data_IF_569703087595
#
_entry.id   IF_569703087595
#
_cell.length_a   1.000
_cell.length_b   1.000
_cell.length_c   1.000
_cell.angle_alpha   90.00
_cell.angle_beta   90.00
_cell.angle_gamma   90.00
#
_symmetry.space_group_name_H-M   'P 1'
#
loop_
_entity.id
_entity.type
_entity.pdbx_description
1 polymer ?
#
# COMPACT_ATOMS: atom_id res chain seq x y z
N UNK A 1 12.18 3.54 9.67
CA UNK A 1 12.13 3.61 8.71
C UNK A 1 10.95 2.58 8.17
N UNK A 2 9.76 2.94 9.07
CA UNK A 2 8.41 2.08 8.85
C UNK A 2 7.16 2.98 8.39
N UNK A 3 7.21 2.70 6.66
CA UNK A 3 6.15 3.00 5.95
C UNK A 3 4.74 2.51 6.75
N UNK A 4 3.82 2.54 7.31
CA UNK A 4 3.43 2.40 7.71
C UNK A 4 1.62 2.39 6.77
N UNK A 5 1.56 1.64 5.87
CA UNK A 5 0.50 0.96 5.37
C UNK A 5 -0.56 0.85 6.47
N UNK A 6 -1.04 1.89 7.04
CA UNK A 6 -2.65 1.41 7.76
C UNK A 6 -3.54 1.05 6.92
N UNK A 7 -4.37 0.16 7.10
CA UNK A 7 -5.44 -0.53 6.52
C UNK A 7 -5.99 -0.13 8.00
N UNK A 8 -7.05 0.58 7.75
CA UNK A 8 -8.36 0.87 8.84
C UNK A 8 -9.80 -0.28 8.14
N UNK A 9 -9.79 -1.18 8.65
CA UNK A 9 -11.38 -1.78 8.46
C UNK A 9 -12.17 -0.60 8.82
N UNK A 10 -12.61 0.24 9.30
CA UNK A 10 -13.52 0.66 9.51
C UNK A 10 -14.78 -0.37 10.75
N UNK A 11 -14.22 -0.66 11.80
CA UNK A 11 -15.36 -0.99 12.91
C UNK A 11 -16.19 -0.30 13.16
N UNK A 12 -17.44 0.05 12.43
CA UNK A 12 -18.40 1.12 12.66
C UNK A 12 -19.65 -0.27 13.42
N UNK A 13 -19.78 0.99 14.60
CA UNK A 13 -20.96 -0.35 16.04
C UNK A 13 -21.97 -0.82 15.97
N UNK A 14 -22.11 -1.56 14.81
CA UNK A 14 -23.96 -1.84 14.71
C UNK A 14 -24.12 -3.46 14.81
N UNK A 15 -24.88 -3.73 15.48
CA UNK A 15 -25.39 -5.30 15.99
C UNK A 15 -25.54 -6.06 15.12
N UNK A 16 -24.78 -7.46 15.13
CA UNK A 16 -25.39 -8.44 14.65
C UNK A 16 -26.13 -8.44 13.33
N UNK A 17 -24.87 -9.05 12.16
CA UNK A 17 -24.94 -9.98 10.91
C UNK A 17 -23.95 -10.11 10.82
N UNK A 18 -23.88 -11.41 10.27
CA UNK A 18 -22.74 -12.23 9.51
C UNK A 18 -21.32 -11.20 9.17
N UNK A 19 -20.57 -11.65 10.50
CA UNK A 19 -18.61 -11.12 9.47
C UNK A 19 -18.45 -12.62 8.29
N UNK A 20 -19.57 -12.41 7.10
CA UNK A 20 -19.05 -13.05 5.54
C UNK A 20 -18.26 -12.13 5.31
N UNK A 21 -16.67 -12.80 5.03
CA UNK A 21 -15.61 -12.30 4.37
C UNK A 21 -16.43 -12.14 3.15
N UNK A 22 -15.55 -10.95 2.76
CA UNK A 22 -15.57 -11.09 0.95
C UNK A 22 -15.78 -11.90 -0.35
N UNK A 23 -16.57 -12.60 -0.59
CA UNK A 23 -17.09 -13.59 -1.02
C UNK A 23 -16.32 -14.10 -2.50
N UNK A 24 -16.15 -13.21 -3.38
CA UNK A 24 -15.57 -12.59 -4.23
C UNK A 24 -16.63 -11.59 -5.25
N UNK A 25 -17.60 -10.81 -4.84
CA UNK A 25 -18.83 -9.69 -5.39
C UNK A 25 -18.94 -8.46 -4.11
N UNK A 26 -18.45 -8.45 -3.52
CA UNK A 26 -18.23 -6.84 -2.69
C UNK A 26 -17.89 -5.70 -3.36
N UNK A 27 -17.31 -5.73 -4.32
CA UNK A 27 -16.54 -4.50 -5.03
C UNK A 27 -17.61 -4.25 -6.21
N UNK A 28 -19.00 -3.02 -6.38
CA UNK A 28 -19.99 -3.24 -7.43
C UNK A 28 -19.18 -1.48 -8.25
N UNK A 29 -19.28 -1.43 -9.78
CA UNK A 29 -19.27 0.11 -9.77
C UNK A 29 -20.11 0.81 -8.70
N UNK A 30 -20.61 0.68 -7.85
CA UNK A 30 -21.38 1.55 -6.71
C UNK A 30 -19.86 1.41 -5.32
N UNK A 31 -19.38 1.02 -5.63
CA UNK A 31 -17.97 0.59 -4.27
C UNK A 31 -17.43 2.03 -4.54
N UNK A 32 -17.23 2.99 -4.40
CA UNK A 32 -16.46 4.00 -4.51
C UNK A 32 -15.81 4.91 -3.19
N UNK A 33 -14.92 5.41 -3.45
CA UNK A 33 -15.12 6.09 -1.99
C UNK A 33 -15.76 7.69 -2.12
N UNK A 34 -16.53 7.96 -1.26
CA UNK A 34 -16.93 9.60 -0.91
C UNK A 34 -15.65 10.43 -0.65
N UNK A 35 -16.56 11.82 -0.44
CA UNK A 35 -14.78 12.86 -0.13
C UNK A 35 -15.13 12.61 1.99
N UNK A 36 -16.15 12.25 2.37
CA UNK A 36 -16.15 12.05 3.69
C UNK A 36 -15.41 11.09 4.12
N UNK A 37 -15.18 10.22 3.05
CA UNK A 37 -14.96 8.55 3.56
C UNK A 37 -13.19 9.07 3.16
N UNK A 38 -12.82 9.60 2.50
CA UNK A 38 -11.86 10.04 1.92
C UNK A 38 -10.83 11.12 3.59
N UNK A 39 -11.97 12.11 3.74
CA UNK A 39 -11.16 13.06 5.02
C UNK A 39 -11.25 11.93 6.21
N UNK A 40 -11.99 10.82 6.22
CA UNK A 40 -11.86 10.02 7.64
C UNK A 40 -11.19 9.18 7.41
N UNK A 41 -10.40 8.83 6.20
CA UNK A 41 -9.03 7.69 6.32
C UNK A 41 -8.19 8.43 6.07
N UNK A 42 -7.83 9.78 5.72
CA UNK A 42 -5.95 10.53 6.27
C UNK A 42 -6.63 10.86 7.56
N UNK A 43 -7.59 11.18 8.07
CA UNK A 43 -7.86 11.52 9.62
C UNK A 43 -7.14 10.32 10.36
N UNK A 44 -7.62 9.10 10.19
CA UNK A 44 -7.71 8.32 11.29
C UNK A 44 -5.83 8.21 10.73
N UNK A 45 -5.77 7.73 9.53
CA UNK A 45 -3.73 7.50 9.21
C UNK A 45 -3.03 8.75 9.80
N UNK A 46 -3.21 9.97 9.96
CA UNK A 46 -2.79 11.06 10.68
C UNK A 46 -2.90 10.64 12.34
N UNK A 47 -3.38 10.66 12.86
CA UNK A 47 -3.72 9.99 14.20
C UNK A 47 -2.79 8.47 14.87
N UNK A 48 -3.15 7.62 13.44
CA UNK A 48 -1.86 6.21 13.89
C UNK A 48 -0.45 6.87 13.63
N UNK A 49 -0.14 8.08 12.70
CA UNK A 49 0.78 8.26 12.46
C UNK A 49 1.84 9.26 13.60
N UNK A 50 0.76 10.16 14.53
CA UNK A 50 0.91 10.72 15.60
C UNK A 50 1.38 9.55 16.94
N UNK A 51 0.40 8.66 16.55
CA UNK A 51 0.41 7.52 17.91
C UNK A 51 1.41 6.86 17.58
N UNK A 52 1.85 6.50 16.71
CA UNK A 52 3.71 6.16 16.50
C UNK A 52 4.82 7.00 16.52
N UNK A 53 4.28 8.22 16.78
CA UNK A 53 5.93 9.33 17.07
C UNK A 53 6.54 9.71 15.40
N UNK A 54 5.86 9.29 14.30
CA UNK A 54 6.65 9.63 12.88
C UNK A 54 5.79 10.34 11.91
N UNK A 55 6.14 11.22 11.16
CA UNK A 55 5.49 11.65 10.30
C UNK A 55 5.08 11.30 8.89
N UNK A 56 4.19 11.21 8.54
CA UNK A 56 4.09 10.22 7.53
C UNK A 56 3.37 11.41 6.25
N UNK A 57 3.63 11.13 4.70
CA UNK A 57 2.64 11.31 3.53
C UNK A 57 0.98 10.08 3.68
N UNK A 58 0.64 10.40 3.79
CA UNK A 58 -0.67 9.58 3.25
C UNK A 58 -1.22 10.02 1.70
N UNK A 59 -1.60 8.89 1.14
CA UNK A 59 -2.36 8.95 -0.11
C UNK A 59 -3.40 7.43 -0.18
N UNK A 60 -4.49 8.24 -0.70
CA UNK A 60 -5.93 7.62 -0.81
C UNK A 60 -5.70 7.68 -2.95
N UNK A 61 -6.42 6.31 -3.04
CA UNK A 61 -6.46 5.94 -4.44
C UNK A 61 -7.05 5.42 -4.74
N UNK A 62 -8.12 5.30 -6.05
CA UNK A 62 -9.24 4.62 -6.03
C UNK A 62 -8.93 2.94 -6.81
N UNK A 63 -9.85 2.34 -6.73
CA UNK A 63 -9.43 1.02 -7.56
C UNK A 63 -8.97 1.10 -9.21
N UNK A 64 -9.30 2.16 -9.80
CA UNK A 64 -8.89 1.91 -10.93
C UNK A 64 -7.01 2.57 -11.24
N UNK A 65 -6.86 3.20 -9.98
CA UNK A 65 -5.57 4.56 -9.66
C UNK A 65 -5.36 5.70 -9.69
N UNK A 66 -6.99 6.21 -9.82
CA UNK A 66 -7.30 7.83 -9.49
C UNK A 66 -7.00 8.41 -8.12
N UNK A 67 -5.99 9.44 -8.21
CA UNK A 67 -5.88 9.45 -6.65
C UNK A 67 -6.99 10.55 -6.33
N UNK A 68 -7.28 10.18 -5.24
CA UNK A 68 -8.54 10.61 -4.32
C UNK A 68 -8.04 11.94 -3.30
N UNK A 69 -6.49 11.72 -2.82
CA UNK A 69 -6.62 12.40 -1.35
C UNK A 69 -5.07 12.41 -1.63
N UNK A 70 -4.04 13.34 -1.15
CA UNK A 70 -2.72 13.28 -1.17
C UNK A 70 -2.74 14.53 0.20
N UNK A 71 -1.88 14.12 1.56
CA UNK A 71 -2.17 14.29 2.82
C UNK A 71 -0.40 14.50 3.06
N UNK A 72 0.26 14.76 3.48
CA UNK A 72 1.61 15.53 3.83
C UNK A 72 1.63 15.73 5.36
N UNK A 73 2.12 15.25 6.36
CA UNK A 73 2.28 15.93 7.56
C UNK A 73 3.57 17.10 7.49
N UNK A 74 3.55 18.45 8.25
CA UNK A 74 4.24 19.21 8.69
C UNK A 74 5.28 17.79 8.72
N UNK A 75 6.94 18.39 8.86
CA UNK A 75 8.05 18.07 9.48
C UNK A 75 7.86 16.15 8.58
N UNK A 76 7.05 15.92 7.61
CA UNK A 76 7.48 13.99 6.89
C UNK A 76 8.75 15.16 6.37
N UNK A 77 8.87 13.20 5.82
CA UNK A 77 10.41 13.68 4.70
C UNK A 77 9.69 14.25 3.38
N UNK A 78 10.64 14.94 2.90
CA UNK A 78 10.30 15.49 1.67
C UNK A 78 10.68 14.35 0.54
N UNK A 79 11.17 13.43 0.50
CA UNK A 79 12.29 12.82 0.04
C UNK A 79 12.32 11.64 0.53
N UNK A 80 12.18 10.20 -0.52
CA UNK A 80 12.57 8.60 -0.01
C UNK A 80 13.68 8.50 -0.85
N UNK A 81 14.74 7.84 0.24
CA UNK A 81 15.59 7.00 -0.09
C UNK A 81 15.08 5.45 -0.38
N UNK A 82 15.59 5.34 -1.88
CA UNK A 82 16.03 3.81 -2.41
C UNK A 82 17.02 3.48 -1.54
N UNK A 83 16.98 2.36 -0.75
CA UNK A 83 17.97 1.25 -0.25
C UNK A 83 17.22 -0.43 -0.24
N UNK A 84 17.99 -0.80 -0.64
CA UNK A 84 18.10 -2.54 -0.11
C UNK A 84 18.29 -2.80 1.21
N UNK A 85 19.17 -1.68 1.70
CA UNK A 85 20.21 -2.18 3.06
C UNK A 85 20.56 -3.20 2.82
N UNK A 86 21.43 -3.60 1.90
CA UNK A 86 22.33 -4.64 1.20
C UNK A 86 23.96 -4.41 1.30
N UNK A 87 24.17 -3.05 1.18
CA UNK A 87 24.96 -1.88 0.34
C UNK A 87 25.59 -2.11 -0.78
N UNK A 88 24.97 -2.42 -1.81
CA UNK A 88 25.28 -2.06 -3.36
C UNK A 88 25.64 -1.02 -3.41
N UNK A 89 26.63 -1.13 -4.69
CA UNK A 89 27.12 0.14 -5.19
C UNK A 89 26.88 0.32 -6.24
N UNK A 90 25.83 1.24 -6.62
CA UNK A 90 25.34 1.77 -8.22
C UNK A 90 23.54 1.66 -8.45
N UNK A 91 23.56 1.33 -9.69
CA UNK A 91 22.19 1.96 -9.88
C UNK A 91 20.99 2.62 -9.10
N UNK A 92 19.99 2.59 -8.79
CA UNK A 92 19.01 3.15 -7.63
C UNK A 92 19.62 3.11 -6.53
N UNK A 93 20.23 2.77 -6.03
CA UNK A 93 20.27 2.93 -4.50
C UNK A 93 21.41 3.41 -4.01
N UNK A 94 20.51 4.64 -2.71
CA UNK A 94 21.21 5.52 -1.94
C UNK A 94 20.56 7.03 -2.68
N UNK A 95 19.79 6.35 -3.84
CA UNK A 95 19.23 7.77 -4.47
C UNK A 95 17.78 8.07 -3.84
N UNK A 96 17.99 10.10 -2.71
CA UNK A 96 16.70 10.39 -2.07
C UNK A 96 16.71 11.44 -3.09
N UNK A 97 16.81 11.77 -3.86
CA UNK A 97 16.12 13.28 -4.85
C UNK A 97 14.42 12.70 -5.40
N UNK A 98 13.62 11.20 -5.32
CA UNK A 98 12.59 11.03 -5.11
C UNK A 98 11.55 11.94 -4.33
N UNK A 99 10.39 12.43 -4.70
CA UNK A 99 9.55 13.21 -3.70
C UNK A 99 8.91 12.17 -2.82
N UNK A 100 8.43 12.23 -1.72
CA UNK A 100 7.54 11.58 -0.93
C UNK A 100 6.24 10.98 -1.28
N UNK A 101 5.77 12.23 -1.74
CA UNK A 101 4.48 12.27 -2.82
C UNK A 101 4.41 11.36 -3.69
N UNK A 102 5.26 11.30 -4.44
CA UNK A 102 5.57 10.48 -5.52
C UNK A 102 5.75 9.11 -5.48
N UNK A 103 6.39 8.65 -4.16
CA UNK A 103 6.71 7.23 -3.68
C UNK A 103 5.30 6.96 -2.88
N UNK A 104 4.72 7.42 -2.48
CA UNK A 104 3.21 7.41 -1.48
C UNK A 104 2.16 7.05 -2.94
N UNK A 105 2.08 7.71 -4.24
CA UNK A 105 1.50 7.53 -4.78
C UNK A 105 1.67 6.52 -5.69
N UNK A 106 2.81 6.06 -5.83
CA UNK A 106 3.09 4.80 -6.69
C UNK A 106 2.79 3.17 -5.67
N UNK A 107 3.19 3.57 -3.97
CA UNK A 107 2.79 2.54 -3.38
C UNK A 107 1.36 2.07 -3.50
N UNK A 108 0.59 3.65 -2.94
CA UNK A 108 -1.65 3.37 -3.14
C UNK A 108 -1.64 2.58 -4.46
N UNK A 109 -1.28 2.92 -5.76
CA UNK A 109 -1.50 2.53 -6.93
C UNK A 109 -0.94 0.73 -6.81
N UNK A 110 -0.33 0.85 -6.24
CA UNK A 110 -0.14 -0.87 -6.34
C UNK A 110 -0.97 -1.69 -6.09
N UNK A 111 -0.99 -1.08 -4.41
CA UNK A 111 -2.13 -1.65 -3.38
C UNK A 111 -3.51 -1.98 -4.34
N UNK A 112 -4.07 -1.00 -4.68
CA UNK A 112 -5.50 -0.68 -5.19
C UNK A 112 -5.23 -1.47 -6.58
N UNK A 113 -4.40 -1.92 -7.44
CA UNK A 113 -4.40 -3.05 -8.59
C UNK A 113 -4.40 -4.53 -8.46
N UNK A 114 -3.53 -4.14 -7.19
CA UNK A 114 -3.34 -6.17 -6.79
C UNK A 114 -3.97 -6.49 -5.98
N UNK A 115 -4.24 -5.53 -4.93
CA UNK A 115 -5.85 -6.02 -4.47
C UNK A 115 -7.10 -6.48 -4.90
N UNK A 116 -7.70 -7.55 -4.52
CA UNK A 116 -8.90 -8.15 -5.24
C UNK A 116 -10.12 -8.68 -3.77
N UNK A 117 -11.12 -7.83 -3.67
CA UNK A 117 -12.24 -8.62 -2.86
C UNK A 117 -12.11 -8.37 -1.24
N UNK A 118 -11.27 -7.65 -0.70
CA UNK A 118 -10.94 -7.73 1.01
C UNK A 118 -9.73 -8.03 1.18
N UNK A 119 -8.53 -7.93 0.43
CA UNK A 119 -7.25 -8.43 0.77
C UNK A 119 -6.44 -7.45 0.01
N UNK A 120 -5.92 -6.32 0.48
CA UNK A 120 -4.51 -5.77 -0.15
C UNK A 120 -3.51 -6.38 -0.30
N UNK A 121 -3.15 -6.91 -1.33
CA UNK A 121 -1.73 -6.76 -0.99
C UNK A 121 -0.60 -5.42 -1.08
N UNK A 122 0.22 -5.24 -0.19
CA UNK A 122 0.94 -4.33 0.00
C UNK A 122 2.22 -4.34 -0.99
N UNK A 123 2.96 -3.88 -1.09
CA UNK A 123 4.50 -4.13 -1.92
C UNK A 123 5.27 -4.75 -1.59
N UNK A 124 5.50 -5.41 -0.46
CA UNK A 124 6.09 -6.30 0.18
C UNK A 124 5.33 -7.76 -0.01
N UNK A 125 4.37 -7.71 -0.29
CA UNK A 125 3.55 -8.92 -0.26
C UNK A 125 3.29 -9.35 -2.39
N UNK A 126 3.38 -7.79 -2.59
CA UNK A 126 3.76 -8.11 -4.29
C UNK A 126 4.89 -8.26 -4.93
N UNK A 127 5.89 -8.01 -4.06
CA UNK A 127 7.48 -8.36 -4.30
C UNK A 127 7.37 -9.68 -3.97
N UNK A 128 6.66 -10.33 -3.11
CA UNK A 128 6.82 -11.69 -2.75
C UNK A 128 6.14 -12.83 -4.00
N UNK A 129 4.98 -12.51 -4.55
CA UNK A 129 4.29 -13.31 -5.49
C UNK A 129 4.72 -13.21 -6.58
N UNK A 130 5.88 -12.00 -7.24
CA UNK A 130 6.68 -12.24 -8.57
C UNK A 130 7.93 -12.81 -8.06
N UNK A 131 8.01 -13.45 -7.62
CA UNK A 131 9.29 -14.09 -7.37
C UNK A 131 9.58 -15.33 -8.10
N UNK A 132 10.79 -15.81 -8.86
CA UNK A 132 11.64 -16.89 -9.56
C UNK A 132 10.83 -18.21 -8.12
N UNK A 133 10.99 -18.09 -6.86
CA UNK A 133 10.99 -18.92 -6.00
C UNK A 133 9.84 -18.47 -4.90
N UNK A 134 8.98 -18.55 -4.33
CA UNK A 134 8.18 -18.63 -2.76
C UNK A 134 8.71 -18.55 -1.59
N UNK A 135 10.23 -18.02 -1.45
CA UNK A 135 10.30 -17.65 -0.86
C UNK A 135 12.05 -16.87 -0.91
N UNK A 136 12.41 -15.41 -0.80
CA UNK A 136 14.00 -15.47 -0.82
C UNK A 136 14.93 -16.14 0.11
N UNK A 137 15.31 -16.92 -1.29
CA UNK A 137 16.52 -17.69 -0.75
C UNK A 137 16.37 -19.59 -0.75
N UNK A 138 15.40 -19.25 -0.91
CA UNK A 138 14.91 -20.97 -1.43
C UNK A 138 15.24 -21.25 -2.67
N UNK A 139 15.96 -22.53 -3.33
CA UNK A 139 15.87 -22.34 -4.96
C UNK A 139 15.17 -24.27 -5.36
N UNK A 140 14.79 -24.14 -6.06
CA UNK A 140 13.93 -25.05 -6.43
C UNK A 140 12.32 -25.03 -6.14
N UNK A 141 12.02 -23.84 -5.19
CA UNK A 141 10.33 -24.39 -5.74
C UNK A 141 9.82 -23.21 -6.37
N UNK A 142 8.75 -23.88 -6.56
CA UNK A 142 7.54 -23.09 -7.21
C UNK A 142 7.86 -21.81 -7.19
N UNK A 143 7.92 -21.42 -9.03
CA UNK A 143 7.27 -19.41 -8.64
C UNK A 143 5.92 -18.88 -8.09
N UNK A 144 6.29 -17.77 -7.43
CA UNK A 144 4.86 -17.29 -7.21
C UNK A 144 3.91 -17.48 -8.32
N UNK A 145 2.65 -17.11 -7.67
CA UNK A 145 1.29 -16.86 -8.37
C UNK A 145 1.59 -15.66 -9.36
N UNK A 146 2.33 -14.82 -9.46
CA UNK A 146 2.49 -13.81 -10.55
C UNK A 146 4.08 -13.88 -10.81
N UNK A 147 4.60 -15.00 -10.79
CA UNK A 147 6.37 -15.35 -11.80
C UNK A 147 5.88 -15.39 -13.01
N UNK A 148 6.58 -14.43 -13.72
CA UNK A 148 6.81 -13.90 -14.78
C UNK A 148 5.68 -12.62 -15.54
N UNK A 149 5.34 -11.68 -14.93
CA UNK A 149 4.30 -10.49 -14.76
C UNK A 149 5.49 -9.15 -15.41
N UNK A 150 7.01 -9.55 -14.93
CA UNK A 150 8.28 -8.43 -14.66
C UNK A 150 8.63 -8.20 -16.10
N UNK A 151 8.17 -8.51 -17.31
CA UNK A 151 8.46 -8.06 -18.29
C UNK A 151 7.39 -7.65 -19.49
N UNK A 152 6.91 -6.90 -18.94
CA UNK A 152 6.09 -6.27 -19.77
C UNK A 152 5.84 -4.58 -19.74
#
# INVERSE_FOLDING_TARGET
MITLGLFIGGCSNSSSESSDGCSGSCSTLESKLSIADVETIIAQGVAESLARGEQATITVVDRVGNVLGVFSMDSALATVEITSQRGVIGGLEGIDIIPSTLASIAKAVTGAYLSSEGNAFTTRTANQIIQEHFNPGEFGQPGGPLFGVQFS
#
